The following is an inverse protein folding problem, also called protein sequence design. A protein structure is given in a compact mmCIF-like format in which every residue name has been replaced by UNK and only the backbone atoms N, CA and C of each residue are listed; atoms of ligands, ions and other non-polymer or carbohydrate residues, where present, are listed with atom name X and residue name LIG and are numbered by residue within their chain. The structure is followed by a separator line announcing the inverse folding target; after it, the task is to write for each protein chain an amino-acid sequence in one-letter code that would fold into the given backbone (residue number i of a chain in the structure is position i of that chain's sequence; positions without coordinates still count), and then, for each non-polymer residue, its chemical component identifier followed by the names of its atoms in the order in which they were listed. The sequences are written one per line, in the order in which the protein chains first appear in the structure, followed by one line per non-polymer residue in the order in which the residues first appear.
data_IF_209028466405
#
_entry.id   IF_209028466405
#
_cell.length_a   1.000
_cell.length_b   1.000
_cell.length_c   1.000
_cell.angle_alpha   90.00
_cell.angle_beta   90.00
_cell.angle_gamma   90.00
#
_symmetry.space_group_name_H-M   'P 1'
#
loop_
_entity.id
_entity.type
_entity.pdbx_description
1 polymer ?
#
# COMPACT_ATOMS: atom_id res chain seq x y z
N UNK A 1 1.72 -6.11 -10.78
CA UNK A 1 0.10 -6.03 -10.80
C UNK A 1 -0.25 -4.41 -10.18
N UNK A 2 0.37 -3.98 -8.74
CA UNK A 2 -0.03 -3.12 -7.58
C UNK A 2 -0.08 -1.95 -8.96
N UNK A 3 1.43 -1.56 -9.55
CA UNK A 3 1.27 -0.66 -10.82
C UNK A 3 -0.22 -0.12 -11.42
N UNK A 4 -0.33 -1.67 -11.95
CA UNK A 4 -2.01 -1.44 -12.96
C UNK A 4 -2.95 -1.02 -12.72
N UNK A 5 -3.20 -1.39 -11.06
CA UNK A 5 -3.91 -1.47 -10.30
C UNK A 5 -4.49 -0.23 -9.45
N UNK A 6 -3.37 0.41 -9.23
CA UNK A 6 -3.07 2.29 -8.91
C UNK A 6 -3.35 3.18 -9.87
N UNK A 7 -2.76 2.92 -11.29
CA UNK A 7 -3.54 3.78 -12.50
C UNK A 7 -4.82 3.54 -12.99
N UNK A 8 -5.82 2.63 -12.41
CA UNK A 8 -7.25 2.68 -12.02
C UNK A 8 -7.74 4.15 -11.23
N UNK A 9 -6.74 4.18 -9.95
CA UNK A 9 -7.26 5.32 -9.23
C UNK A 9 -6.79 6.51 -9.04
N UNK A 10 -5.11 6.34 -9.60
CA UNK A 10 -4.91 7.36 -9.91
C UNK A 10 -5.17 8.56 -11.18
N UNK A 11 -5.09 9.53 -11.44
CA UNK A 11 -5.34 10.26 -12.53
C UNK A 11 -3.67 10.83 -13.04
N UNK A 12 -2.50 10.63 -12.23
CA UNK A 12 -1.47 10.76 -13.00
C UNK A 12 -0.72 9.52 -13.86
N UNK A 13 -0.06 9.72 -14.77
CA UNK A 13 -0.09 8.95 -15.59
C UNK A 13 1.87 9.18 -15.77
N UNK A 14 2.19 7.73 -15.40
CA UNK A 14 4.09 7.61 -15.68
C UNK A 14 4.18 8.22 -14.10
N UNK A 15 3.50 8.59 -13.34
CA UNK A 15 4.27 9.28 -12.14
C UNK A 15 4.71 8.31 -11.49
N UNK A 16 5.54 8.56 -10.71
CA UNK A 16 6.36 7.73 -9.73
C UNK A 16 5.47 7.61 -8.43
N UNK A 17 5.36 6.40 -7.84
CA UNK A 17 4.26 6.30 -6.49
C UNK A 17 5.29 5.76 -5.44
N UNK A 18 6.14 4.67 -6.30
CA UNK A 18 7.27 4.04 -4.68
C UNK A 18 8.56 4.19 -5.46
N UNK A 19 9.37 4.24 -4.58
CA UNK A 19 10.69 3.76 -4.54
C UNK A 19 11.07 3.09 -3.97
N UNK A 20 12.02 1.97 -4.54
CA UNK A 20 12.52 0.80 -3.79
C UNK A 20 14.57 1.02 -4.18
N UNK A 21 15.01 1.65 -2.66
CA UNK A 21 16.20 1.79 -2.55
C UNK A 21 16.94 -0.05 -2.12
N UNK A 22 17.50 -0.25 -3.39
CA UNK A 22 18.53 -1.26 -2.77
C UNK A 22 19.89 -0.74 -2.59
N UNK A 23 20.61 -2.11 -2.17
CA UNK A 23 22.32 -1.58 -1.49
C UNK A 23 22.88 -0.66 -2.95
N UNK A 24 22.64 -1.50 -4.46
CA UNK A 24 23.30 -0.86 -5.52
C UNK A 24 22.85 0.40 -6.54
N UNK A 25 21.61 0.36 -6.19
CA UNK A 25 20.82 0.95 -7.18
C UNK A 25 19.52 1.24 -6.77
N UNK A 26 18.53 1.99 -7.41
CA UNK A 26 17.57 2.43 -7.12
C UNK A 26 16.42 2.36 -7.78
N UNK A 27 15.12 1.66 -7.60
CA UNK A 27 14.77 2.14 -8.51
C UNK A 27 12.74 2.60 -8.37
N UNK A 28 12.41 2.88 -9.54
CA UNK A 28 11.01 3.66 -9.15
C UNK A 28 9.85 2.38 -9.83
N UNK A 29 8.23 2.61 -8.83
CA UNK A 29 7.32 1.63 -9.97
C UNK A 29 6.64 3.36 -9.82
N UNK A 30 6.10 3.28 -11.00
CA UNK A 30 5.09 4.30 -11.77
C UNK A 30 3.66 4.05 -12.35
N UNK A 31 2.81 4.79 -12.35
CA UNK A 31 1.24 4.27 -12.81
C UNK A 31 1.84 4.04 -14.17
N UNK A 32 0.86 3.12 -14.62
CA UNK A 32 1.11 3.11 -16.51
C UNK A 32 0.61 4.25 -17.24
N UNK A 33 1.09 4.55 -18.15
CA UNK A 33 0.75 5.45 -19.28
C UNK A 33 -0.68 5.22 -19.92
N UNK A 34 -1.39 4.42 -20.18
CA UNK A 34 -2.31 4.02 -20.31
C UNK A 34 -3.13 3.04 -19.11
N UNK A 35 -4.45 3.50 -18.37
CA UNK A 35 -5.02 2.40 -17.59
C UNK A 35 -5.89 1.62 -18.18
N UNK A 36 -5.96 0.54 -18.21
CA UNK A 36 -7.56 -0.44 -18.43
C UNK A 36 -8.54 0.66 -18.30
N UNK A 37 -9.30 1.02 -17.00
CA UNK A 37 -9.96 2.23 -16.64
C UNK A 37 -9.96 2.81 -16.14
N UNK A 38 -10.70 4.02 -15.40
CA UNK A 38 -10.88 5.26 -14.60
C UNK A 38 -11.66 4.84 -13.32
N UNK A 39 -11.51 5.36 -12.42
CA UNK A 39 -12.50 4.99 -11.15
C UNK A 39 -12.39 6.70 -10.28
N UNK A 40 -13.19 7.52 -10.50
CA UNK A 40 -13.22 8.75 -9.61
C UNK A 40 -14.11 8.51 -8.93
N UNK A 41 -15.01 7.73 -8.48
CA UNK A 41 -16.24 7.79 -7.38
C UNK A 41 -15.37 8.07 -5.92
N UNK A 42 -15.58 8.51 -4.54
CA UNK A 42 -14.87 7.93 -3.43
C UNK A 42 -14.14 6.60 -2.97
N UNK A 43 -13.40 6.47 -2.53
CA UNK A 43 -12.98 5.13 -2.55
C UNK A 43 -12.46 4.75 -0.67
N UNK A 44 -12.87 3.43 -0.32
CA UNK A 44 -13.25 3.52 1.55
C UNK A 44 -12.10 1.97 1.17
N UNK A 45 -11.00 2.11 1.66
CA UNK A 45 -10.05 0.71 2.27
C UNK A 45 -10.51 0.14 3.34
N UNK A 46 -10.67 -1.04 3.26
CA UNK A 46 -10.98 -1.78 4.81
C UNK A 46 -9.32 -2.34 5.12
N UNK A 47 -8.94 -2.11 6.15
CA UNK A 47 -7.67 -3.00 6.63
C UNK A 47 -7.90 -3.45 7.70
N UNK A 48 -6.56 -4.64 8.40
CA UNK A 48 -6.74 -5.07 9.67
C UNK A 48 -4.73 -5.31 9.38
N UNK A 49 -4.97 -5.85 10.62
CA UNK A 49 -3.35 -6.66 11.38
C UNK A 49 -3.14 -7.73 10.36
N UNK A 50 -3.91 -7.83 9.24
CA UNK A 50 -3.30 -9.12 8.55
C UNK A 50 -3.37 -8.43 7.10
N UNK A 51 -3.21 -7.29 6.56
CA UNK A 51 -3.14 -6.95 5.48
C UNK A 51 -1.60 -6.57 5.40
N UNK A 52 -1.19 -6.97 4.18
CA UNK A 52 0.28 -7.01 4.27
C UNK A 52 0.96 -6.52 2.95
N UNK A 53 2.44 -6.20 2.90
CA UNK A 53 2.97 -6.09 1.72
C UNK A 53 2.34 -4.86 1.02
N UNK A 54 2.04 -5.87 -0.81
CA UNK A 54 1.59 -4.96 -1.52
C UNK A 54 0.18 -4.33 -0.98
N UNK A 55 -0.60 -4.50 0.08
CA UNK A 55 -1.90 -4.56 -0.04
C UNK A 55 -1.65 -3.24 0.90
N UNK A 56 -0.59 -3.38 2.01
CA UNK A 56 -0.39 -2.19 2.45
C UNK A 56 0.43 -0.79 2.24
N UNK A 57 1.09 -1.43 0.69
CA UNK A 57 1.83 -0.55 -0.05
C UNK A 57 0.42 0.39 -1.10
N UNK A 58 -0.69 -0.19 -1.24
CA UNK A 58 -1.89 -0.15 -1.66
C UNK A 58 -2.56 0.91 -0.75
N UNK A 59 -2.87 0.92 0.26
CA UNK A 59 -3.42 1.82 1.15
C UNK A 59 -2.54 3.13 1.49
N UNK A 60 -1.91 2.98 1.69
CA UNK A 60 -0.48 4.32 1.67
C UNK A 60 -1.12 4.81 1.41
N UNK A 61 -0.17 4.34 0.00
CA UNK A 61 -0.29 5.02 -1.61
C UNK A 61 -1.29 6.27 -1.67
N UNK A 62 -2.75 5.59 -1.70
CA UNK A 62 -3.99 6.13 -2.33
C UNK A 62 -4.41 7.22 -0.57
N UNK A 63 -4.05 6.63 0.60
CA UNK A 63 -4.37 7.57 1.50
C UNK A 63 -2.91 8.93 1.87
N UNK A 64 -1.94 8.84 1.11
CA UNK A 64 -1.60 9.77 1.06
C UNK A 64 -1.32 10.73 0.36
N UNK A 65 -2.32 10.37 -0.81
CA UNK A 65 -2.66 10.90 -1.74
C UNK A 65 -4.00 11.47 -1.57
N UNK A 66 -4.46 11.16 -0.60
CA UNK A 66 -5.94 11.31 -0.02
C UNK A 66 -7.27 11.26 -1.28
N UNK A 67 -6.96 9.82 -2.08
CA UNK A 67 -7.71 9.50 -2.85
C UNK A 67 -8.72 8.56 -2.06
N UNK A 68 -7.95 7.52 -1.40
CA UNK A 68 -8.52 6.43 -0.52
C UNK A 68 -8.86 7.22 0.70
N UNK A 69 -9.86 6.82 1.60
CA UNK A 69 -9.95 6.89 3.42
C UNK A 69 -9.72 5.38 3.78
N UNK A 70 -9.10 5.52 4.85
CA UNK A 70 -8.57 4.16 5.10
C UNK A 70 -8.98 3.67 6.36
N UNK A 71 -9.96 2.76 6.59
CA UNK A 71 -10.55 2.59 7.68
C UNK A 71 -10.38 0.74 8.11
N UNK A 72 -10.07 0.95 9.95
CA UNK A 72 -10.16 -0.66 10.63
C UNK A 72 -8.61 -0.29 11.63
N UNK A 73 -7.96 -1.47 11.47
CA UNK A 73 -6.76 -1.95 12.00
C UNK A 73 -5.56 -1.13 11.35
N UNK A 74 -4.81 -0.62 12.47
CA UNK A 74 -3.08 -1.06 11.83
C UNK A 74 -2.53 -2.36 10.87
N UNK A 75 -1.94 -1.96 9.78
CA UNK A 75 -1.42 -3.06 8.95
C UNK A 75 -0.25 -3.89 9.56
N UNK A 76 0.22 -4.70 9.03
CA UNK A 76 1.15 -5.99 9.27
C UNK A 76 2.72 -5.31 9.86
N UNK A 77 2.67 -4.19 8.69
CA UNK A 77 4.05 -3.29 9.29
C UNK A 77 5.23 -4.17 8.10
N UNK A 78 5.01 -4.86 7.21
CA UNK A 78 5.68 -5.77 5.92
C UNK A 78 5.88 -4.55 5.13
N UNK A 79 6.83 -3.85 5.28
CA UNK A 79 7.66 -2.89 3.97
C UNK A 79 8.78 -2.79 3.22
N UNK A 80 9.58 -3.75 3.70
CA UNK A 80 10.69 -3.93 3.18
C UNK A 80 10.68 -4.89 1.54
N UNK A 81 11.70 -5.25 0.95
CA UNK A 81 11.66 -6.29 -0.36
C UNK A 81 12.53 -7.15 0.29
N UNK A 82 11.89 -8.35 0.55
CA UNK A 82 13.04 -9.30 1.13
C UNK A 82 13.14 -10.67 0.04
N UNK A 83 14.29 -11.38 0.16
CA UNK A 83 14.88 -12.22 -1.03
C UNK A 83 15.21 -13.53 -0.14
N UNK A 84 15.03 -14.68 -0.77
CA UNK A 84 15.42 -16.10 -0.23
C UNK A 84 16.97 -16.26 0.09
N UNK A 85 17.84 -16.60 0.42
CA UNK A 85 18.98 -16.88 1.00
C UNK A 85 19.41 -18.48 1.11
N UNK A 86 19.75 -18.96 -0.17
CA UNK A 86 20.00 -20.80 0.47
C UNK A 86 21.01 -20.85 1.27
N UNK A 87 21.32 -21.28 2.28
CA UNK A 87 22.40 -21.41 3.46
C UNK A 87 22.65 -22.80 2.81
N UNK A 88 21.84 -23.81 3.23
CA UNK A 88 22.20 -25.10 2.53
C UNK A 88 20.79 -26.01 2.13
N UNK A 89 21.16 -27.40 1.27
CA UNK A 89 20.26 -28.00 1.05
C UNK A 89 19.53 -28.44 2.21
N UNK A 90 18.70 -27.86 3.67
CA UNK A 90 18.02 -27.68 4.16
C UNK A 90 17.22 -26.54 4.99
N UNK A 91 18.19 -25.56 4.99
CA UNK A 91 18.01 -23.88 5.34
C UNK A 91 17.90 -22.88 4.05
N UNK A 92 16.94 -22.76 4.20
CA UNK A 92 16.56 -20.96 3.58
C UNK A 92 16.23 -20.18 4.25
N UNK A 93 16.78 -18.79 4.75
CA UNK A 93 16.27 -17.93 5.18
C UNK A 93 16.06 -16.30 3.80
N UNK A 94 15.14 -15.84 4.90
CA UNK A 94 14.40 -14.24 3.99
C UNK A 94 15.28 -13.71 4.50
N UNK A 95 15.61 -12.63 3.84
CA UNK A 95 16.19 -11.24 4.15
C UNK A 95 16.48 -10.19 3.17
N UNK A 96 15.62 -8.90 4.14
CA UNK A 96 15.90 -7.89 3.75
C UNK A 96 16.45 -7.28 2.55
N UNK A 97 16.48 -6.76 1.38
CA UNK A 97 17.67 -6.60 0.56
C UNK A 97 17.26 -5.15 -0.36
N UNK A 98 16.11 -4.80 0.20
CA UNK A 98 15.38 -3.23 -0.32
C UNK A 98 14.15 -2.16 0.43
N UNK A 99 14.34 -1.53 0.80
CA UNK A 99 14.15 -0.28 1.05
C UNK A 99 12.67 0.47 0.12
N UNK A 100 11.42 0.20 0.74
CA UNK A 100 9.83 0.67 -0.20
C UNK A 100 9.85 1.68 0.90
N UNK A 101 9.81 2.83 0.12
CA UNK A 101 9.28 4.17 0.44
C UNK A 101 7.99 5.07 -0.38
N UNK A 102 7.24 5.36 -0.13
CA UNK A 102 6.41 6.17 -0.68
C UNK A 102 7.10 7.89 -1.14
N UNK A 103 6.72 7.83 -2.58
CA UNK A 103 7.58 8.81 -2.79
C UNK A 103 7.23 10.48 -2.44
N UNK A 104 6.05 10.70 -2.24
CA UNK A 104 5.46 11.94 -2.30
C UNK A 104 5.84 11.93 -0.65
N UNK A 105 5.80 10.93 0.50
CA UNK A 105 6.55 11.21 1.61
C UNK A 105 7.64 11.02 2.08
N UNK A 106 8.45 10.34 1.02
CA UNK A 106 9.50 9.77 1.52
C UNK A 106 9.89 8.54 2.43
N UNK A 107 8.57 8.09 3.14
CA UNK A 107 8.24 7.10 4.54
C UNK A 107 7.95 5.92 3.80
N UNK A 108 8.68 4.76 4.34
CA UNK A 108 7.49 3.29 4.06
C UNK A 108 6.79 3.44 5.15
N UNK A 109 6.20 1.73 5.45
CA UNK A 109 5.86 1.13 6.49
C UNK A 109 6.27 0.01 6.86
N UNK A 110 7.51 -0.05 6.97
CA UNK A 110 8.30 -1.39 7.48
C UNK A 110 8.16 -0.92 9.51
N UNK A 111 7.92 -2.03 9.54
CA UNK A 111 7.28 -1.99 11.52
C UNK A 111 6.57 -1.29 11.93
N UNK A 112 6.07 -0.71 11.27
CA UNK A 112 5.19 0.64 12.11
C UNK A 112 3.54 0.69 11.09
N UNK A 113 3.55 -0.53 9.94
CA UNK A 113 1.97 -0.75 9.31
C UNK A 113 1.56 0.60 9.04
N UNK A 114 0.34 0.52 8.17
CA UNK A 114 -0.43 1.89 7.97
C UNK A 114 -1.12 2.18 8.94
N UNK A 115 -1.39 2.76 9.56
CA UNK A 115 -2.41 3.90 10.33
C UNK A 115 -3.85 4.16 9.99
N UNK A 116 -5.02 3.37 10.36
CA UNK A 116 -5.92 3.81 9.68
C UNK A 116 -6.40 5.44 9.62
N UNK A 117 -7.30 5.69 8.63
CA UNK A 117 -7.75 7.22 8.84
C UNK A 117 -9.16 7.35 10.17
N UNK A 118 -9.62 6.08 10.09
CA UNK A 118 -10.81 5.67 11.11
C UNK A 118 -10.40 4.26 11.65
N UNK A 119 -9.89 4.50 12.70
CA UNK A 119 -9.69 3.20 13.49
C UNK A 119 -11.10 2.60 14.62
N UNK A 120 -10.69 1.49 13.85
CA UNK A 120 -11.76 0.59 14.28
C UNK A 120 -11.34 -0.79 14.79
N UNK A 121 -12.73 -1.88 14.99
CA UNK A 121 -11.87 -3.38 14.85
C UNK A 121 -12.10 -3.91 13.86
N UNK A 122 -11.62 -4.31 13.21
CA UNK A 122 -11.60 -4.96 11.59
C UNK A 122 -13.40 -5.57 11.41
N UNK A 123 -13.88 -6.53 12.46
CA UNK A 123 -15.38 -6.85 12.40
C UNK A 123 -15.84 -5.44 12.10
N UNK A 124 -15.96 -4.12 12.65
CA UNK A 124 -16.45 -3.14 12.30
C UNK A 124 -16.30 -1.91 11.69
N UNK A 125 -15.03 -2.69 10.34
CA UNK A 125 -14.67 -1.77 9.63
C UNK A 125 -15.71 -1.36 8.58
N UNK A 126 -16.51 -2.41 7.89
CA UNK A 126 -17.14 -2.28 6.75
C UNK A 126 -18.79 -1.84 7.52
N UNK A 127 -19.19 -1.97 8.41
CA UNK A 127 -20.54 -1.10 8.54
C UNK A 127 -20.32 0.76 9.08
N UNK A 128 -19.09 0.41 9.64
CA UNK A 128 -18.68 1.91 9.65
C UNK A 128 -18.24 3.02 7.89
N UNK A 129 -17.51 2.13 7.07
CA UNK A 129 -17.39 2.47 6.01
C UNK A 129 -19.14 2.87 5.28
N UNK A 130 -20.01 2.74 5.67
CA UNK A 130 -21.18 2.31 5.35
C UNK A 130 -21.95 3.67 6.07
N UNK A 131 -21.97 3.52 7.34
CA UNK A 131 -22.14 5.14 8.04
C UNK A 131 -21.59 6.09 7.20
N UNK A 132 -20.05 5.82 7.17
CA UNK A 132 -19.75 7.07 6.95
C UNK A 132 -20.44 7.57 5.36
N UNK A 133 -20.78 6.75 4.47
CA UNK A 133 -21.28 6.89 3.23
C UNK A 133 -22.55 7.69 3.22
N UNK A 134 -23.35 6.70 4.43
CA UNK A 134 -24.70 7.44 4.55
C UNK A 134 -24.61 8.89 5.30
N UNK A 135 -23.63 9.34 5.51
CA UNK A 135 -23.23 10.61 6.31
C UNK A 135 -23.40 11.85 5.19
N UNK A 136 -22.66 11.64 4.01
CA UNK A 136 -22.11 12.00 2.92
C UNK A 136 -22.94 12.42 1.97
N UNK A 137 -24.05 11.69 1.70
CA UNK A 137 -25.29 12.02 0.52
C UNK A 137 -26.05 13.14 1.56
#
# INVERSE_FOLDING_TARGET
MLQKLMSVFLTERSTAILQIKYKSNTIQLKTDSVPLAEYHKPVYLLCDQKTFSAGEGFAMILQNRKRAMVIGETTAGAGNISGPYVVNDSFVITIPVGVINDVLTGKGWEGSGVVPDVAVKSNDALAKAIEIIQKKR
#
